data_IF_756758856242
#
_entry.id   IF_756758856242
#
_cell.length_a   1.000
_cell.length_b   1.000
_cell.length_c   1.000
_cell.angle_alpha   90.00
_cell.angle_beta   90.00
_cell.angle_gamma   90.00
#
_symmetry.space_group_name_H-M   'P 1'
#
loop_
_entity.id
_entity.type
_entity.pdbx_description
1 polymer ?
#
# COMPACT_ATOMS: atom_id res chain seq x y z
N UNK A 1 -8.77 -10.04 -18.85
CA UNK A 1 -9.32 -8.50 -19.36
C UNK A 1 -8.57 -7.79 -17.85
N UNK A 2 -6.84 -7.06 -18.83
CA UNK A 2 -6.94 -6.36 -17.95
C UNK A 2 -6.73 -4.98 -18.80
N UNK A 3 -7.20 -4.18 -18.56
CA UNK A 3 -7.27 -2.79 -19.54
C UNK A 3 -5.96 -2.08 -19.31
N UNK A 4 -5.06 -2.13 -20.28
CA UNK A 4 -4.15 -1.30 -19.99
C UNK A 4 -4.96 0.06 -20.53
N UNK A 5 -4.57 0.82 -19.97
CA UNK A 5 -5.21 2.47 -19.88
C UNK A 5 -4.44 3.45 -19.11
N UNK A 6 -3.51 3.77 -19.85
CA UNK A 6 -2.23 4.80 -18.90
C UNK A 6 -2.65 5.74 -18.08
N UNK A 7 -3.35 5.87 -16.85
CA UNK A 7 -3.50 6.79 -15.76
C UNK A 7 -3.12 6.29 -14.31
N UNK A 8 -2.69 7.88 -14.21
CA UNK A 8 -2.06 7.99 -12.76
C UNK A 8 -2.36 7.11 -11.62
N UNK A 9 -3.60 6.67 -11.50
CA UNK A 9 -4.01 5.66 -10.43
C UNK A 9 -3.32 4.42 -10.41
N UNK A 10 -2.70 3.99 -11.66
CA UNK A 10 -2.56 2.26 -11.53
C UNK A 10 -1.19 2.09 -10.80
N UNK A 11 -0.58 3.45 -10.29
CA UNK A 11 0.87 3.82 -9.93
C UNK A 11 0.80 3.42 -8.58
N UNK A 12 -0.22 3.44 -7.56
CA UNK A 12 -0.36 3.28 -6.80
C UNK A 12 -0.76 1.53 -6.33
N UNK A 13 -1.12 0.97 -7.61
CA UNK A 13 -1.51 -0.61 -7.04
C UNK A 13 -0.02 -1.37 -7.52
N UNK A 14 0.31 -0.67 -8.45
CA UNK A 14 1.53 -1.21 -8.88
C UNK A 14 2.87 -1.21 -7.67
N UNK A 15 2.61 0.10 -6.85
CA UNK A 15 3.61 -0.30 -5.43
C UNK A 15 2.85 -0.56 -4.52
N UNK A 16 1.93 -1.26 -3.82
CA UNK A 16 1.55 -1.95 -3.22
C UNK A 16 1.58 -3.47 -3.66
N UNK A 17 1.20 -3.78 -4.97
CA UNK A 17 1.46 -5.10 -5.09
C UNK A 17 3.31 -5.23 -5.17
N UNK A 18 3.70 -4.73 -5.40
CA UNK A 18 5.37 -4.90 -5.24
C UNK A 18 5.64 -4.61 -3.62
N UNK A 19 5.29 -3.73 -2.92
CA UNK A 19 5.58 -4.19 -1.23
C UNK A 19 4.41 -5.34 -1.03
N UNK A 20 3.61 -5.72 -1.12
CA UNK A 20 2.97 -7.36 -0.94
C UNK A 20 4.18 -8.45 -1.33
N UNK A 21 4.12 -8.36 -2.41
CA UNK A 21 5.63 -9.40 -3.22
C UNK A 21 6.35 -9.61 -2.13
N UNK A 22 7.47 -8.21 -1.51
CA UNK A 22 8.47 -8.65 -1.07
C UNK A 22 8.37 -8.90 0.46
N UNK A 23 7.20 -8.09 0.83
CA UNK A 23 7.22 -8.19 2.35
C UNK A 23 5.93 -9.14 2.99
N UNK A 24 5.03 -9.46 2.29
CA UNK A 24 3.88 -10.65 2.21
C UNK A 24 2.42 -9.19 2.72
N UNK A 25 1.34 -10.27 3.05
CA UNK A 25 0.73 -9.06 3.67
C UNK A 25 0.92 -8.67 4.86
N UNK A 26 1.22 -7.63 5.10
CA UNK A 26 1.29 -6.71 6.30
C UNK A 26 0.69 -5.79 6.25
N UNK A 27 0.51 -4.78 7.49
CA UNK A 27 -0.19 -3.36 7.26
C UNK A 27 0.15 -2.49 7.01
N UNK A 28 -0.30 -1.60 6.81
CA UNK A 28 0.21 -0.41 5.71
C UNK A 28 -0.59 0.68 6.26
N UNK A 29 -0.03 1.68 6.71
CA UNK A 29 -1.22 3.75 6.61
C UNK A 29 -0.68 3.48 5.17
N UNK A 30 -1.83 4.50 4.45
CA UNK A 30 -1.87 5.44 3.99
C UNK A 30 -2.29 6.86 4.11
N UNK A 31 -1.73 7.64 4.10
CA UNK A 31 -2.37 8.86 4.09
C UNK A 31 -2.61 9.98 3.18
N UNK A 32 -3.46 10.85 3.07
CA UNK A 32 -3.69 11.90 1.78
C UNK A 32 -3.74 13.03 2.23
N UNK A 33 -2.78 13.99 1.81
CA UNK A 33 -3.56 15.21 2.35
C UNK A 33 -4.03 16.14 1.03
N UNK A 34 -5.38 16.69 1.01
CA UNK A 34 -5.40 17.02 0.28
C UNK A 34 -6.01 18.88 0.30
N UNK A 35 -6.06 18.83 2.26
CA UNK A 35 -6.51 20.48 2.56
C UNK A 35 -6.45 20.07 4.05
N UNK A 36 -6.02 20.49 4.96
CA UNK A 36 -5.92 20.16 6.41
C UNK A 36 -7.33 19.74 6.93
N UNK A 37 -8.73 20.29 6.44
CA UNK A 37 -10.00 19.68 6.66
C UNK A 37 -10.09 18.14 5.76
N UNK A 38 -9.33 17.69 5.05
CA UNK A 38 -9.90 16.73 4.34
C UNK A 38 -8.69 15.88 4.07
N UNK A 39 -7.83 15.43 5.29
CA UNK A 39 -6.83 14.41 5.67
C UNK A 39 -7.68 13.19 5.88
N UNK A 40 -6.99 12.15 4.53
CA UNK A 40 -7.52 10.42 4.66
C UNK A 40 -6.47 10.07 5.26
N UNK A 41 -6.37 9.57 6.35
CA UNK A 41 -5.96 8.17 6.74
C UNK A 41 -6.49 6.99 6.95
N UNK A 42 -5.63 5.49 6.23
CA UNK A 42 -5.84 4.43 6.08
C UNK A 42 -5.42 3.66 6.34
N UNK A 43 -5.70 2.36 7.22
CA UNK A 43 -5.02 1.43 8.15
C UNK A 43 -5.24 0.49 8.11
N UNK A 44 -4.79 -0.97 7.05
CA UNK A 44 -5.54 -2.20 7.37
C UNK A 44 -4.09 -2.77 6.12
N UNK A 45 -4.25 -3.43 5.99
CA UNK A 45 -3.29 -4.97 5.70
C UNK A 45 -3.37 -4.62 3.80
N UNK A 46 -2.36 -4.68 3.08
CA UNK A 46 -2.42 -4.45 1.91
C UNK A 46 -3.23 -5.04 0.87
N UNK A 47 -3.69 -7.01 1.35
CA UNK A 47 -4.99 -7.12 1.04
C UNK A 47 -6.00 -6.45 0.88
N UNK A 48 -6.69 -5.88 1.92
CA UNK A 48 -7.40 -4.96 2.08
C UNK A 48 -7.49 -3.80 1.40
N UNK A 49 -6.76 -3.22 1.58
CA UNK A 49 -6.43 -1.82 1.12
C UNK A 49 -6.81 -1.98 -0.65
N UNK A 50 -6.02 -2.98 -1.02
CA UNK A 50 -5.91 -3.36 -2.94
C UNK A 50 -7.60 -3.41 -3.00
N UNK A 51 -8.45 -4.30 -2.31
CA UNK A 51 -9.83 -4.17 -2.26
C UNK A 51 -10.53 -2.79 -2.11
N UNK A 52 -10.28 -1.95 -1.42
CA UNK A 52 -11.13 -0.82 -1.03
C UNK A 52 -10.47 -0.36 -2.40
N UNK A 53 -9.14 0.36 -2.84
CA UNK A 53 -8.93 1.22 -3.75
C UNK A 53 -9.19 0.74 -5.00
N UNK A 54 -9.50 -0.63 -5.03
CA UNK A 54 -10.29 -1.36 -6.26
C UNK A 54 -12.10 -0.52 -6.33
N UNK A 55 -12.63 -1.16 -5.48
CA UNK A 55 -13.77 -0.03 -5.55
C UNK A 55 -13.72 1.54 -5.58
N UNK A 56 -13.09 2.08 -4.68
CA UNK A 56 -12.91 3.95 -4.33
C UNK A 56 -11.37 3.74 -4.82
N UNK A 57 -10.86 4.52 -6.24
CA UNK A 57 -9.51 4.56 -6.45
C UNK A 57 -9.22 5.88 -5.74
N UNK A 58 -8.20 6.24 -4.61
CA UNK A 58 -7.46 6.93 -4.49
C UNK A 58 -7.02 7.84 -5.23
N UNK A 59 -6.60 8.74 -5.67
CA UNK A 59 -5.51 9.63 -6.19
C UNK A 59 -5.19 11.01 -5.42
N UNK A 60 -4.54 11.74 -6.17
CA UNK A 60 -3.39 12.69 -4.85
C UNK A 60 -2.02 12.22 -4.78
N UNK A 61 -1.32 13.11 -4.27
CA UNK A 61 -0.44 13.03 -3.56
C UNK A 61 -0.22 11.87 -2.34
N UNK A 62 0.50 11.06 -2.01
CA UNK A 62 -0.39 10.21 -0.87
C UNK A 62 1.34 9.98 -0.12
N UNK A 63 1.27 9.43 1.42
CA UNK A 63 2.30 8.78 1.34
C UNK A 63 1.88 7.46 2.59
N UNK A 64 3.20 6.37 2.28
CA UNK A 64 2.67 5.04 2.75
C UNK A 64 3.52 5.03 3.83
N UNK A 65 3.13 4.22 5.05
CA UNK A 65 4.43 3.97 6.03
C UNK A 65 3.73 2.52 6.05
N UNK A 66 5.16 1.97 6.51
CA UNK A 66 4.87 0.37 6.94
C UNK A 66 6.17 -0.01 7.36
N UNK A 67 6.16 -1.09 8.88
CA UNK A 67 7.00 -1.46 9.43
C UNK A 67 7.90 -2.75 8.65
N UNK A 68 9.00 -2.75 8.75
CA UNK A 68 9.89 -3.67 8.05
C UNK A 68 10.82 -4.57 9.48
N UNK A 69 10.42 -4.36 10.33
CA UNK A 69 11.45 -4.74 11.12
C UNK A 69 10.96 -6.47 11.61
N UNK A 70 9.37 -6.32 11.73
CA UNK A 70 9.39 -7.97 11.90
C UNK A 70 9.99 -8.99 10.69
N UNK A 71 9.98 -8.68 9.60
CA UNK A 71 10.50 -9.34 8.30
C UNK A 71 12.20 -9.59 8.22
N UNK A 72 12.69 -8.47 9.24
CA UNK A 72 14.43 -8.95 9.34
C UNK A 72 14.35 -9.70 10.64
N UNK A 73 13.69 -9.76 11.53
CA UNK A 73 13.61 -10.78 12.44
C UNK A 73 13.56 -12.36 12.01
N UNK A 74 12.28 -12.75 10.99
CA UNK A 74 12.24 -13.73 10.57
C UNK A 74 13.81 -14.00 9.82
N UNK A 75 14.15 -13.48 9.01
CA UNK A 75 15.17 -13.60 8.30
C UNK A 75 16.51 -14.17 9.15
N UNK A 76 16.69 -13.28 10.05
CA UNK A 76 17.84 -13.44 10.82
C UNK A 76 17.44 -15.13 11.59
N UNK A 77 16.52 -15.39 12.19
CA UNK A 77 16.18 -16.32 12.75
C UNK A 77 16.85 -17.65 11.38
N UNK A 78 16.39 -17.49 10.15
CA UNK A 78 16.28 -18.51 9.70
C UNK A 78 17.74 -18.51 9.05
N UNK A 79 18.89 -17.47 9.22
CA UNK A 79 19.84 -17.67 8.89
C UNK A 79 20.99 -17.72 10.11
N UNK A 80 20.30 -18.50 10.89
CA UNK A 80 20.87 -18.71 12.40
C UNK A 80 20.65 -20.52 12.22
#
# INVERSE_FOLDING_TARGET
MQQLSSSRGEKIHKTLNEIQNYFGDIEIVITREMTKVFEEVITNKISNILSEINEKPIKGEMVILFNTSELIQIMLILLK
#
